data_IF_030918198421
#
_entry.id   IF_030918198421
#
_cell.length_a   1.000
_cell.length_b   1.000
_cell.length_c   1.000
_cell.angle_alpha   90.00
_cell.angle_beta   90.00
_cell.angle_gamma   90.00
#
_symmetry.space_group_name_H-M   'P 1'
#
loop_
_entity.id
_entity.type
_entity.pdbx_description
1 polymer ?
#
# COMPACT_ATOMS: atom_id res chain seq x y z
N UNK A 1 -30.30 -2.04 -25.29
CA UNK A 1 -28.25 -2.59 -25.19
C UNK A 1 -27.68 -1.28 -24.49
N UNK A 2 -27.76 -1.48 -22.74
CA UNK A 2 -27.03 -0.55 -22.15
C UNK A 2 -25.67 -0.44 -21.75
N UNK A 3 -25.11 0.87 -22.22
CA UNK A 3 -23.92 0.87 -22.34
C UNK A 3 -23.08 1.19 -21.13
N UNK A 4 -22.42 -0.01 -20.36
CA UNK A 4 -22.25 0.05 -19.56
C UNK A 4 -20.66 0.73 -19.71
N UNK A 5 -21.00 2.05 -18.58
CA UNK A 5 -19.64 2.49 -18.51
C UNK A 5 -18.23 1.64 -18.06
N UNK A 6 -17.37 1.50 -18.84
CA UNK A 6 -16.52 0.94 -18.29
C UNK A 6 -15.66 1.43 -16.84
N UNK A 7 -15.63 0.84 -16.35
CA UNK A 7 -15.00 1.11 -14.95
C UNK A 7 -13.66 2.17 -15.27
N UNK A 8 -14.15 2.84 -14.71
CA UNK A 8 -12.48 3.34 -14.78
C UNK A 8 -11.86 3.71 -13.26
N UNK A 9 -10.91 2.39 -13.81
CA UNK A 9 -9.92 1.48 -12.67
C UNK A 9 -9.20 3.40 -12.56
N UNK A 10 -9.43 3.23 -10.84
CA UNK A 10 -8.70 4.23 -10.27
C UNK A 10 -7.29 3.66 -9.72
N UNK A 11 -5.67 4.35 -9.96
CA UNK A 11 -4.87 3.21 -8.79
C UNK A 11 -4.29 4.90 -8.52
N UNK A 12 -4.15 4.37 -7.34
CA UNK A 12 -2.90 5.43 -6.04
C UNK A 12 -1.75 4.97 -6.09
N UNK A 13 -1.05 5.91 -6.10
CA UNK A 13 0.64 5.56 -5.81
C UNK A 13 0.95 6.21 -4.40
N UNK A 14 1.19 5.94 -3.19
CA UNK A 14 1.67 6.17 -2.32
C UNK A 14 2.86 5.33 -1.71
N UNK A 15 3.94 7.02 -1.04
CA UNK A 15 4.79 6.91 -1.17
C UNK A 15 4.67 6.27 0.81
N UNK A 16 5.42 5.46 0.94
CA UNK A 16 5.35 5.06 2.49
C UNK A 16 6.48 4.59 3.60
N UNK A 17 6.82 4.58 4.83
CA UNK A 17 7.25 3.94 5.34
C UNK A 17 7.15 2.67 6.17
N UNK A 18 7.55 1.65 6.45
CA UNK A 18 7.12 0.63 7.21
C UNK A 18 8.18 0.66 8.69
N UNK A 19 8.10 0.75 10.09
CA UNK A 19 8.77 1.08 10.70
C UNK A 19 8.31 -0.51 12.10
N UNK A 20 9.46 -1.05 11.78
CA UNK A 20 8.64 -2.66 13.40
C UNK A 20 9.62 -2.42 14.24
N UNK A 21 9.29 -1.98 15.24
CA UNK A 21 9.57 -1.94 16.71
C UNK A 21 9.95 -3.33 17.42
N UNK A 22 10.80 -3.93 17.63
CA UNK A 22 11.00 -4.95 18.74
C UNK A 22 11.08 -4.50 19.92
N UNK A 23 11.86 -5.76 20.67
CA UNK A 23 12.34 -4.93 22.06
C UNK A 23 14.05 -5.29 22.24
N UNK A 24 13.69 -5.81 21.07
CA UNK A 24 15.69 -5.62 21.05
C UNK A 24 16.10 -5.05 19.45
N UNK A 25 15.27 -4.90 18.39
CA UNK A 25 15.92 -4.22 17.51
C UNK A 25 14.69 -3.58 16.96
N UNK A 26 15.02 -2.68 15.57
CA UNK A 26 14.17 -1.97 14.80
C UNK A 26 14.37 -2.11 13.69
N UNK A 27 13.31 -2.17 12.64
CA UNK A 27 13.65 -2.54 11.09
C UNK A 27 12.80 -1.16 10.46
N UNK A 28 13.82 -0.71 9.48
CA UNK A 28 12.60 0.61 8.64
C UNK A 28 12.74 0.34 7.08
N UNK A 29 12.06 0.29 6.31
CA UNK A 29 11.89 0.20 4.90
C UNK A 29 11.01 1.71 4.22
N UNK A 30 11.34 1.85 3.48
CA UNK A 30 10.51 3.09 2.45
C UNK A 30 10.41 2.41 1.64
N UNK A 31 9.09 2.15 1.03
CA UNK A 31 8.46 1.55 -0.42
C UNK A 31 7.81 2.18 -1.22
N UNK A 32 7.06 2.05 -2.21
CA UNK A 32 5.99 2.51 -3.26
C UNK A 32 5.31 1.30 -3.08
N UNK A 33 3.50 2.10 -2.79
CA UNK A 33 2.49 1.54 -2.42
C UNK A 33 1.88 1.59 -3.67
N UNK A 34 1.14 0.74 -4.45
CA UNK A 34 0.33 0.69 -5.55
C UNK A 34 -1.27 0.01 -5.17
N UNK A 35 -2.23 1.20 -4.86
CA UNK A 35 -3.23 0.52 -4.24
C UNK A 35 -4.07 0.70 -5.73
N UNK A 36 -5.17 -0.44 -5.99
CA UNK A 36 -6.12 -0.33 -6.88
C UNK A 36 -7.40 0.00 -6.43
N UNK A 37 -8.27 1.06 -6.93
CA UNK A 37 -9.47 0.97 -6.34
C UNK A 37 -10.49 -0.08 -6.44
N UNK A 38 -11.23 -0.75 -5.79
CA UNK A 38 -12.21 -1.60 -6.27
C UNK A 38 -13.40 -0.85 -6.77
N UNK A 39 -13.79 -0.78 -7.48
CA UNK A 39 -15.11 -0.46 -8.47
C UNK A 39 -16.28 -1.97 -8.51
N UNK A 40 -17.04 -1.49 -8.33
CA UNK A 40 -18.29 -2.55 -8.70
C UNK A 40 -19.66 -2.25 -7.68
N UNK A 41 -20.88 -2.40 -8.74
CA UNK A 41 -22.07 -2.46 -7.93
C UNK A 41 -22.69 -3.00 -6.60
N UNK A 42 -21.38 -4.12 -6.56
CA UNK A 42 -21.48 -4.90 -4.73
C UNK A 42 -20.25 -4.15 -3.96
N UNK A 43 -19.56 -3.35 -4.11
CA UNK A 43 -18.74 -3.06 -3.51
C UNK A 43 -19.06 -1.20 -3.22
N UNK A 44 -19.60 -0.82 -2.65
CA UNK A 44 -20.42 0.49 -2.11
C UNK A 44 -19.61 0.83 -1.12
N UNK A 45 -17.87 0.18 -0.45
CA UNK A 45 -17.21 1.00 0.63
C UNK A 45 -16.05 1.02 -0.53
N UNK A 46 -15.89 1.48 -1.81
CA UNK A 46 -14.75 2.03 -2.52
C UNK A 46 -13.40 1.68 -1.85
N UNK A 47 -13.03 0.35 -1.30
CA UNK A 47 -12.08 0.14 -0.85
C UNK A 47 -10.74 0.42 -1.76
N UNK A 48 -9.61 0.20 -0.90
CA UNK A 48 -8.63 0.11 -1.86
C UNK A 48 -7.53 -1.39 -1.74
N UNK A 49 -7.29 -1.98 -2.71
CA UNK A 49 -6.39 -2.89 -2.20
C UNK A 49 -5.05 -2.99 -2.81
N UNK A 50 -4.14 -3.45 -1.75
CA UNK A 50 -2.93 -3.56 -2.00
C UNK A 50 -2.78 -4.38 -3.36
N UNK A 51 -2.00 -3.85 -4.56
CA UNK A 51 -1.71 -4.76 -5.70
C UNK A 51 -0.22 -4.54 -5.98
N UNK A 52 0.18 -3.96 -5.72
CA UNK A 52 1.79 -4.05 -5.82
C UNK A 52 2.86 -3.15 -4.67
N UNK A 53 3.92 -3.68 -4.40
CA UNK A 53 4.97 -3.03 -3.04
C UNK A 53 6.23 -2.79 -3.95
N UNK A 54 6.50 -1.72 -4.07
CA UNK A 54 8.11 -1.76 -4.33
C UNK A 54 9.01 -1.19 -3.57
N UNK A 55 9.69 -1.77 -2.66
CA UNK A 55 11.21 -1.58 -1.89
C UNK A 55 12.26 -0.31 -2.21
N UNK A 56 11.82 0.89 -1.88
CA UNK A 56 12.94 1.60 -2.29
C UNK A 56 14.38 2.03 -1.53
N UNK A 57 14.08 1.51 -0.26
CA UNK A 57 15.15 1.56 0.33
C UNK A 57 14.83 0.63 1.74
N UNK A 58 16.31 -0.13 2.24
CA UNK A 58 15.73 -1.15 3.41
C UNK A 58 16.99 -0.10 4.21
N UNK A 59 16.50 0.17 5.67
CA UNK A 59 17.38 0.77 6.83
C UNK A 59 18.10 -0.82 7.67
N UNK A 60 19.34 -0.18 7.60
CA UNK A 60 19.65 -1.59 8.32
C UNK A 60 19.05 -1.61 9.64
N UNK A 61 19.27 -2.70 10.20
CA UNK A 61 18.73 -3.45 11.41
C UNK A 61 19.74 -2.74 12.37
N UNK A 62 18.87 -2.24 13.62
CA UNK A 62 19.87 -1.27 14.83
C UNK A 62 18.75 -2.21 16.21
N UNK A 63 19.48 -2.16 17.12
CA UNK A 63 18.85 -2.01 18.23
C UNK A 63 18.18 -1.22 18.69
N UNK A 64 17.21 -1.35 18.97
CA UNK A 64 15.95 -0.44 19.63
C UNK A 64 16.45 0.55 20.81
N UNK A 65 16.14 1.74 20.51
CA UNK A 65 16.86 2.84 21.42
C UNK A 65 15.91 2.90 22.41
N UNK A 66 16.64 2.54 23.86
CA UNK A 66 15.82 3.24 24.86
C UNK A 66 15.63 4.47 25.36
#
# INVERSE_FOLDING_TARGET
>A
MGYIPGENVEYLKVLSVGIDIGSSTSHLVFSRLTLKRETGFLNMTNRFNLVNREIIYEGTIIFTPL
#
